data_IF_190455413289
#
_entry.id   IF_190455413289
#
_cell.length_a   1.000
_cell.length_b   1.000
_cell.length_c   1.000
_cell.angle_alpha   90.00
_cell.angle_beta   90.00
_cell.angle_gamma   90.00
#
_symmetry.space_group_name_H-M   'P 1'
#
loop_
_entity.id
_entity.type
_entity.pdbx_description
1 polymer ?
#
# COMPACT_ATOMS: atom_id res chain seq x y z
N UNK A 1 9.47 -22.73 -7.38
CA UNK A 1 9.03 -21.77 -6.07
C UNK A 1 8.38 -20.91 -6.64
N UNK A 2 6.84 -21.20 -6.32
CA UNK A 2 6.07 -19.91 -7.02
C UNK A 2 5.79 -18.54 -6.51
N UNK A 3 5.82 -17.39 -7.03
CA UNK A 3 5.66 -16.10 -6.86
C UNK A 3 4.34 -16.20 -5.84
N UNK A 4 4.93 -15.32 -4.72
CA UNK A 4 4.18 -14.67 -3.71
C UNK A 4 3.23 -13.75 -3.61
N UNK A 5 2.19 -13.31 -3.36
CA UNK A 5 1.63 -11.42 -3.40
C UNK A 5 1.28 -11.73 -2.08
N UNK A 6 2.06 -10.59 -1.40
CA UNK A 6 1.51 -10.02 0.08
C UNK A 6 0.66 -8.59 -0.01
N UNK A 7 -0.41 -9.29 0.63
CA UNK A 7 -1.82 -8.09 0.22
C UNK A 7 -1.58 -7.57 1.45
N UNK A 8 -1.05 -6.06 2.25
CA UNK A 8 -1.57 -5.95 3.94
C UNK A 8 -2.37 -4.75 3.70
N UNK A 9 -3.96 -4.90 4.65
CA UNK A 9 -4.95 -3.89 4.51
C UNK A 9 -5.11 -3.47 6.18
N UNK A 10 -5.16 -2.29 5.78
CA UNK A 10 -5.36 -1.67 7.02
C UNK A 10 -6.77 -0.83 7.30
N UNK A 11 -7.24 -0.67 8.43
CA UNK A 11 -8.21 -0.65 8.70
C UNK A 11 -9.24 -1.50 8.98
N UNK A 12 -10.47 -0.98 9.06
CA UNK A 12 -11.78 -2.18 9.73
C UNK A 12 -12.79 -2.49 8.22
N UNK A 13 -11.66 -3.41 7.85
CA UNK A 13 -11.67 -4.04 6.70
C UNK A 13 -12.29 -5.59 6.79
N UNK A 14 -13.75 -6.14 6.60
CA UNK A 14 -13.38 -7.54 6.45
C UNK A 14 -12.51 -8.00 5.93
N UNK A 15 -12.04 -9.17 6.16
CA UNK A 15 -11.20 -9.71 5.25
C UNK A 15 -11.60 -10.84 4.16
N UNK A 16 -12.86 -10.99 4.69
CA UNK A 16 -13.57 -11.80 3.34
C UNK A 16 -14.13 -11.02 1.96
N UNK A 17 -14.39 -10.26 2.06
CA UNK A 17 -14.72 -9.13 1.25
C UNK A 17 -13.31 -8.51 0.84
N UNK A 18 -12.21 -8.36 1.37
CA UNK A 18 -11.19 -8.01 0.31
C UNK A 18 -10.30 -9.08 -0.46
N UNK A 19 -10.97 -10.69 0.22
CA UNK A 19 -10.40 -11.92 -0.32
C UNK A 19 -11.24 -12.12 -1.92
N UNK A 20 -12.78 -11.39 -1.54
CA UNK A 20 -13.73 -11.66 -3.18
C UNK A 20 -13.34 -10.53 -3.83
N UNK A 21 -12.89 -9.07 -3.31
CA UNK A 21 -12.50 -7.92 -3.96
C UNK A 21 -10.79 -8.40 -5.02
N UNK A 22 -9.74 -9.29 -4.18
CA UNK A 22 -8.76 -9.70 -4.76
C UNK A 22 -8.93 -11.05 -5.66
N UNK A 23 -9.70 -11.42 -5.16
CA UNK A 23 -10.28 -13.03 -6.10
C UNK A 23 -10.96 -12.78 -7.34
N UNK A 24 -11.84 -11.29 -7.22
CA UNK A 24 -12.37 -10.86 -8.66
C UNK A 24 -11.89 -10.29 -9.64
N UNK A 25 -10.59 -10.75 -9.76
CA UNK A 25 -10.42 -10.48 -11.03
C UNK A 25 -10.75 -11.11 -12.27
N UNK A 26 -11.79 -10.83 -13.41
CA UNK A 26 -12.61 -11.85 -13.77
C UNK A 26 -11.72 -12.07 -15.08
N UNK A 27 -12.06 -13.66 -15.80
CA UNK A 27 -10.95 -14.06 -16.70
C UNK A 27 -11.64 -13.66 -17.88
N UNK A 28 -11.60 -12.88 -18.23
CA UNK A 28 -11.88 -12.68 -19.61
C UNK A 28 -11.68 -13.36 -21.13
N UNK A 29 -12.01 -14.58 -21.71
CA UNK A 29 -12.10 -15.05 -23.11
C UNK A 29 -13.07 -14.84 -23.90
N UNK A 30 -12.48 -15.27 -25.30
CA UNK A 30 -13.33 -14.90 -26.46
C UNK A 30 -13.06 -16.38 -26.75
N UNK A 31 -14.54 -17.30 -27.32
CA UNK A 31 -14.29 -18.03 -27.70
C UNK A 31 -15.47 -18.36 -29.24
N UNK A 32 -14.86 -18.76 -30.13
CA UNK A 32 -15.56 -19.04 -31.22
C UNK A 32 -16.02 -20.42 -31.32
N UNK A 33 -17.18 -20.27 -32.26
CA UNK A 33 -17.92 -21.59 -32.63
C UNK A 33 -17.35 -22.64 -33.06
N UNK A 34 -17.80 -23.59 -32.24
CA UNK A 34 -17.36 -25.20 -33.03
C UNK A 34 -18.04 -25.58 -34.64
N UNK A 35 -17.32 -26.72 -35.19
CA UNK A 35 -17.64 -27.02 -36.68
C UNK A 35 -19.21 -27.60 -36.51
N UNK A 36 -19.65 -28.07 -35.55
CA UNK A 36 -20.45 -28.82 -35.11
C UNK A 36 -21.41 -27.78 -34.14
N UNK A 37 -21.49 -26.62 -34.46
CA UNK A 37 -22.21 -25.77 -33.46
C UNK A 37 -23.64 -25.64 -33.82
N UNK A 38 -24.55 -26.00 -35.08
CA UNK A 38 -25.76 -25.92 -34.83
C UNK A 38 -26.01 -27.26 -34.39
N UNK A 39 -25.59 -28.17 -34.84
CA UNK A 39 -25.82 -29.38 -34.10
C UNK A 39 -26.40 -29.11 -32.75
N UNK A 40 -25.36 -28.84 -32.22
CA UNK A 40 -25.04 -29.00 -30.45
C UNK A 40 -26.13 -27.83 -29.85
N UNK A 41 -26.44 -26.84 -30.64
CA UNK A 41 -27.43 -25.92 -30.55
C UNK A 41 -29.01 -26.38 -30.29
N UNK A 42 -29.14 -27.24 -31.59
CA UNK A 42 -30.51 -28.27 -31.47
C UNK A 42 -30.72 -29.44 -30.40
N UNK A 43 -29.47 -29.84 -30.20
CA UNK A 43 -29.56 -31.04 -28.95
C UNK A 43 -29.68 -30.10 -28.17
N UNK A 44 -28.87 -29.22 -27.30
CA UNK A 44 -28.95 -28.66 -26.21
C UNK A 44 -30.58 -27.89 -25.78
N UNK A 45 -31.16 -27.42 -27.25
CA UNK A 45 -32.41 -26.59 -26.90
C UNK A 45 -33.56 -27.70 -26.64
N UNK A 46 -33.61 -29.19 -27.38
CA UNK A 46 -33.88 -30.52 -26.89
C UNK A 46 -34.07 -30.77 -25.29
N UNK A 47 -32.67 -30.40 -24.81
CA UNK A 47 -32.39 -30.55 -23.49
C UNK A 47 -32.96 -30.01 -22.52
N UNK A 48 -33.04 -28.68 -22.78
CA UNK A 48 -33.63 -27.84 -22.07
C UNK A 48 -34.93 -27.48 -22.28
N UNK A 49 -35.48 -27.90 -23.50
CA UNK A 49 -37.26 -28.16 -23.12
C UNK A 49 -37.24 -29.45 -22.22
N UNK A 50 -36.92 -30.39 -22.46
CA UNK A 50 -37.14 -31.61 -21.44
C UNK A 50 -36.74 -31.18 -19.47
N UNK A 51 -35.76 -30.55 -19.56
CA UNK A 51 -35.44 -29.83 -18.41
C UNK A 51 -37.01 -28.97 -17.66
N UNK A 52 -37.01 -28.52 -18.72
CA UNK A 52 -38.22 -27.26 -18.02
C UNK A 52 -39.61 -28.28 -18.04
N UNK A 53 -39.96 -29.41 -18.82
CA UNK A 53 -41.06 -30.17 -18.77
C UNK A 53 -40.81 -30.69 -16.78
N UNK A 54 -39.28 -30.90 -16.83
CA UNK A 54 -39.13 -31.81 -15.80
C UNK A 54 -39.26 -30.89 -14.50
N UNK A 55 -39.01 -30.12 -14.76
CA UNK A 55 -38.82 -28.74 -13.60
C UNK A 55 -40.20 -28.40 -12.78
N UNK A 56 -41.08 -28.36 -13.81
CA UNK A 56 -42.31 -28.36 -13.90
C UNK A 56 -43.08 -29.49 -12.78
N UNK A 57 -43.13 -30.66 -13.68
CA UNK A 57 -42.77 -31.46 -12.47
C UNK A 57 -42.14 -32.16 -11.17
N UNK A 58 -41.23 -30.98 -11.02
CA UNK A 58 -39.88 -31.23 -9.36
C UNK A 58 -39.51 -32.31 -9.40
N UNK A 59 -39.50 -32.95 -10.81
CA UNK A 59 -38.30 -34.21 -11.04
C UNK A 59 -36.61 -33.49 -10.94
N UNK A 60 -35.87 -34.60 -10.55
CA UNK A 60 -34.30 -34.03 -10.05
C UNK A 60 -33.67 -33.94 -11.95
N UNK A 61 -33.42 -32.56 -12.36
CA UNK A 61 -33.10 -32.54 -13.71
C UNK A 61 -31.25 -32.74 -14.30
N UNK A 62 -30.43 -32.61 -12.81
CA UNK A 62 -28.95 -32.91 -12.47
C UNK A 62 -28.13 -33.43 -13.89
N UNK A 63 -29.23 -34.66 -14.22
CA UNK A 63 -28.56 -35.96 -15.11
C UNK A 63 -28.27 -34.96 -16.86
N UNK A 64 -29.72 -34.10 -16.73
CA UNK A 64 -29.98 -33.87 -18.44
C UNK A 64 -29.50 -32.35 -18.22
N UNK A 65 -29.02 -31.85 -17.28
CA UNK A 65 -27.85 -30.61 -17.24
C UNK A 65 -26.61 -30.95 -17.47
N UNK A 66 -26.51 -32.00 -17.30
CA UNK A 66 -24.68 -32.74 -17.19
C UNK A 66 -24.52 -33.13 -18.47
N UNK A 67 -25.49 -33.07 -19.53
CA UNK A 67 -25.61 -33.37 -21.33
C UNK A 67 -25.65 -32.16 -22.18
N UNK A 68 -25.59 -30.41 -20.98
CA UNK A 68 -25.75 -29.84 -21.80
C UNK A 68 -23.83 -29.80 -22.69
N UNK A 69 -24.14 -29.31 -23.73
CA UNK A 69 -22.27 -29.32 -24.70
C UNK A 69 -21.91 -28.01 -24.63
N UNK A 70 -21.44 -27.76 -24.57
CA UNK A 70 -20.12 -26.45 -24.66
C UNK A 70 -20.03 -25.88 -26.22
N UNK A 71 -21.49 -24.97 -26.74
CA UNK A 71 -20.77 -24.99 -28.31
C UNK A 71 -19.60 -24.00 -28.70
N UNK A 72 -19.03 -23.47 -28.07
CA UNK A 72 -18.26 -22.86 -28.21
C UNK A 72 -16.68 -22.90 -27.86
N UNK A 73 -15.95 -22.76 -28.34
CA UNK A 73 -14.16 -23.53 -28.46
C UNK A 73 -13.39 -22.21 -28.24
N UNK A 74 -12.06 -22.19 -26.96
CA UNK A 74 -11.67 -21.05 -27.00
C UNK A 74 -10.70 -20.42 -27.89
N UNK A 75 -10.57 -19.46 -27.90
CA UNK A 75 -9.40 -18.68 -29.37
C UNK A 75 -8.28 -18.36 -28.89
N UNK A 76 -7.73 -18.45 -27.73
CA UNK A 76 -6.51 -18.11 -27.45
C UNK A 76 -6.46 -16.25 -26.74
N UNK A 77 -7.36 -15.47 -27.46
CA UNK A 77 -7.50 -14.24 -26.80
C UNK A 77 -8.48 -14.16 -25.89
N UNK A 78 -7.65 -13.98 -24.69
CA UNK A 78 -7.79 -13.21 -23.75
C UNK A 78 -8.03 -12.07 -22.69
N UNK A 79 -8.13 -12.05 -21.44
CA UNK A 79 -7.79 -10.78 -20.32
C UNK A 79 -6.00 -10.38 -20.12
N UNK A 80 -5.12 -10.95 -20.71
CA UNK A 80 -3.78 -10.78 -21.17
C UNK A 80 -3.70 -9.48 -21.56
N UNK A 81 -3.86 -10.02 -22.81
CA UNK A 81 -4.15 -8.95 -24.29
C UNK A 81 -4.54 -8.00 -24.40
N UNK A 82 -5.66 -7.54 -23.24
CA UNK A 82 -6.48 -6.35 -22.71
C UNK A 82 -5.37 -5.22 -22.30
N UNK A 83 -5.40 -4.24 -22.57
CA UNK A 83 -4.51 -2.68 -22.40
C UNK A 83 -5.63 -1.76 -21.43
N UNK A 84 -6.93 -2.04 -21.85
CA UNK A 84 -7.83 -0.98 -21.03
C UNK A 84 -9.36 -1.48 -21.18
N UNK A 85 -9.97 -1.29 -20.59
CA UNK A 85 -11.39 -1.03 -20.33
C UNK A 85 -12.10 -0.28 -20.16
N UNK A 86 -13.54 0.50 -20.39
CA UNK A 86 -13.99 1.75 -20.46
C UNK A 86 -15.89 1.69 -20.16
N UNK A 87 -16.29 1.98 -20.14
CA UNK A 87 -17.58 2.20 -19.91
C UNK A 87 -18.05 3.22 -20.61
N UNK A 88 -18.59 3.06 -21.55
CA UNK A 88 -19.19 3.61 -22.72
C UNK A 88 -20.90 3.50 -22.73
N UNK A 89 -20.89 4.72 -23.78
CA UNK A 89 -22.76 4.60 -23.86
C UNK A 89 -22.79 4.68 -25.13
N UNK A 90 -23.69 3.88 -25.96
CA UNK A 90 -24.43 4.16 -27.86
C UNK A 90 -24.82 4.98 -27.64
N UNK A 91 -24.59 5.80 -28.61
CA UNK A 91 -25.36 7.35 -29.15
C UNK A 91 -26.66 7.48 -29.53
N UNK A 92 -26.96 6.06 -29.72
CA UNK A 92 -28.82 6.27 -30.47
C UNK A 92 -28.92 5.49 -28.93
N UNK A 93 -29.13 4.36 -28.38
CA UNK A 93 -29.65 4.05 -27.62
C UNK A 93 -30.02 4.49 -26.07
N UNK A 94 -28.63 5.03 -25.82
CA UNK A 94 -27.66 5.62 -24.53
C UNK A 94 -27.85 4.46 -23.89
N UNK A 95 -27.43 3.24 -23.98
CA UNK A 95 -27.13 1.74 -23.14
C UNK A 95 -25.64 1.77 -22.96
N UNK A 96 -25.64 1.35 -21.18
CA UNK A 96 -24.08 1.23 -21.11
C UNK A 96 -23.50 0.20 -22.07
N UNK A 97 -22.48 0.22 -22.65
CA UNK A 97 -21.50 -0.87 -22.75
C UNK A 97 -20.45 -0.83 -22.38
N UNK A 98 -19.43 -1.80 -22.04
CA UNK A 98 -17.93 -1.91 -21.90
C UNK A 98 -17.43 -2.23 -23.61
N UNK A 99 -16.54 -0.95 -23.41
CA UNK A 99 -15.34 -0.62 -24.46
C UNK A 99 -13.72 -1.30 -23.96
N UNK A 100 -13.97 -2.40 -24.93
CA UNK A 100 -12.35 -2.70 -24.63
C UNK A 100 -11.27 -2.54 -25.79
N UNK A 101 -9.84 -1.95 -25.61
CA UNK A 101 -9.05 -1.94 -26.04
C UNK A 101 -7.93 -3.00 -25.76
N UNK A 102 -7.50 -3.33 -26.80
CA UNK A 102 -6.27 -4.60 -26.94
C UNK A 102 -4.98 -3.78 -27.15
N UNK A 103 -3.96 -4.75 -26.27
CA UNK A 103 -2.23 -4.24 -26.60
C UNK A 103 -2.42 -4.63 -28.40
N UNK A 104 -1.23 -4.18 -28.91
CA UNK A 104 -0.62 -4.56 -30.14
C UNK A 104 -0.66 -5.98 -30.81
N UNK A 105 -0.28 -6.81 -30.02
CA UNK A 105 -0.39 -8.22 -30.00
C UNK A 105 -1.98 -8.89 -30.13
N UNK A 106 -2.80 -8.26 -28.97
CA UNK A 106 -4.03 -8.70 -29.14
C UNK A 106 -4.78 -7.82 -30.53
N UNK A 107 -4.45 -6.82 -30.64
CA UNK A 107 -4.88 -6.46 -31.63
C UNK A 107 -4.68 -7.40 -33.12
N UNK A 108 -3.49 -7.46 -33.28
CA UNK A 108 -3.63 -8.81 -34.37
C UNK A 108 -4.44 -9.71 -33.97
N UNK A 109 -4.26 -10.68 -32.76
CA UNK A 109 -4.94 -11.76 -32.99
C UNK A 109 -6.35 -11.46 -32.91
N UNK A 110 -7.15 -10.55 -32.67
CA UNK A 110 -8.44 -10.31 -32.63
C UNK A 110 -8.91 -9.59 -34.03
N UNK A 111 -7.87 -9.12 -34.67
CA UNK A 111 -8.28 -9.00 -36.30
C UNK A 111 -8.30 -10.37 -37.61
N UNK A 112 -7.08 -11.34 -36.70
CA UNK A 112 -7.28 -12.09 -37.39
C UNK A 112 -8.57 -13.57 -36.86
N UNK A 113 -8.45 -13.14 -35.80
CA UNK A 113 -10.17 -14.14 -35.43
C UNK A 113 -11.01 -13.46 -35.79
N UNK A 114 -11.61 -12.05 -35.87
CA UNK A 114 -12.34 -11.23 -36.59
C UNK A 114 -12.82 -12.07 -38.14
N UNK A 115 -11.77 -12.22 -39.24
CA UNK A 115 -11.62 -11.94 -39.95
C UNK A 115 -12.25 -13.40 -40.81
N UNK A 116 -11.40 -14.22 -39.71
CA UNK A 116 -12.09 -15.74 -40.04
C UNK A 116 -13.36 -16.42 -39.23
N UNK A 117 -13.81 -15.29 -38.82
CA UNK A 117 -15.29 -15.42 -37.88
C UNK A 117 -16.32 -14.54 -38.63
N UNK A 118 -16.04 -13.71 -39.43
CA UNK A 118 -17.33 -12.97 -40.34
C UNK A 118 -18.84 -13.98 -40.55
N UNK A 119 -19.20 -13.14 -39.76
CA UNK A 119 -20.90 -14.10 -40.47
C UNK A 119 -20.88 -15.25 -39.13
N UNK A 120 -20.15 -15.23 -38.40
CA UNK A 120 -19.96 -16.19 -37.31
C UNK A 120 -20.18 -15.41 -36.03
N UNK A 121 -20.99 -16.44 -34.82
CA UNK A 121 -20.79 -15.50 -33.69
C UNK A 121 -19.37 -15.72 -32.69
N UNK A 122 -18.87 -14.56 -32.41
CA UNK A 122 -18.09 -15.10 -31.63
C UNK A 122 -18.46 -14.53 -29.89
N UNK A 123 -18.29 -15.41 -29.06
CA UNK A 123 -18.53 -15.23 -27.70
C UNK A 123 -18.03 -14.22 -26.96
N UNK A 124 -18.17 -13.72 -25.77
CA UNK A 124 -17.50 -13.24 -25.06
C UNK A 124 -17.78 -13.51 -23.52
N UNK A 125 -16.79 -14.52 -22.85
CA UNK A 125 -16.90 -15.55 -21.76
C UNK A 125 -16.21 -14.15 -20.23
N UNK A 126 -16.84 -14.49 -19.01
CA UNK A 126 -15.86 -13.83 -17.95
C UNK A 126 -16.53 -15.25 -17.38
N UNK A 127 -14.97 -15.65 -16.35
CA UNK A 127 -15.08 -16.50 -15.66
C UNK A 127 -15.88 -17.72 -16.07
N UNK A 128 -15.97 -18.33 -17.10
CA UNK A 128 -16.38 -19.16 -17.72
C UNK A 128 -17.61 -19.46 -18.24
N UNK A 129 -18.68 -17.90 -17.62
CA UNK A 129 -20.16 -17.55 -18.11
C UNK A 129 -20.20 -16.76 -19.17
N UNK A 130 -21.26 -17.06 -20.57
CA UNK A 130 -21.60 -16.02 -21.46
C UNK A 130 -21.79 -14.76 -21.47
N UNK A 131 -21.01 -13.76 -21.46
CA UNK A 131 -21.77 -12.04 -21.22
C UNK A 131 -22.56 -11.61 -22.23
N UNK A 132 -21.87 -12.24 -23.84
CA UNK A 132 -22.39 -11.29 -24.92
C UNK A 132 -21.90 -12.63 -25.76
N UNK A 133 -22.54 -12.59 -27.28
CA UNK A 133 -22.58 -13.45 -27.99
C UNK A 133 -22.67 -12.45 -29.39
N UNK A 134 -22.16 -11.84 -29.99
CA UNK A 134 -22.25 -11.03 -31.30
C UNK A 134 -21.91 -11.84 -32.11
N UNK A 135 -22.56 -11.43 -33.27
CA UNK A 135 -21.94 -11.65 -34.80
C UNK A 135 -21.38 -10.87 -35.10
N UNK A 136 -19.95 -11.55 -35.45
CA UNK A 136 -19.55 -10.72 -36.05
C UNK A 136 -19.70 -10.16 -37.91
N UNK A 137 -19.80 -8.86 -37.89
CA UNK A 137 -20.28 -8.45 -39.55
C UNK A 137 -19.08 -8.43 -40.25
N UNK A 138 -18.11 -7.87 -39.48
CA UNK A 138 -16.84 -7.91 -41.29
C UNK A 138 -15.36 -7.87 -40.13
N UNK A 139 -14.66 -7.98 -40.18
CA UNK A 139 -12.89 -7.41 -40.27
C UNK A 139 -12.89 -6.67 -39.30
N UNK A 140 -12.53 -6.67 -38.01
CA UNK A 140 -12.34 -5.72 -37.26
C UNK A 140 -10.94 -5.10 -37.15
N UNK A 141 -10.44 -4.31 -37.53
CA UNK A 141 -8.93 -3.51 -37.38
C UNK A 141 -8.91 -2.90 -36.28
N UNK A 142 -7.49 -3.00 -35.65
CA UNK A 142 -7.37 -1.58 -34.70
C UNK A 142 -7.58 -1.85 -32.64
N UNK A 143 -7.79 -2.99 -33.17
CA UNK A 143 -7.97 -3.93 -31.33
C UNK A 143 -9.27 -3.16 -30.49
N UNK A 144 -10.17 -2.65 -31.30
CA UNK A 144 -11.03 -2.32 -30.03
C UNK A 144 -12.20 -3.55 -30.28
N UNK A 145 -13.00 -3.73 -29.20
CA UNK A 145 -14.05 -4.57 -29.43
C UNK A 145 -15.46 -3.72 -28.07
N UNK A 146 -16.47 -4.39 -28.33
CA UNK A 146 -17.49 -4.02 -27.33
C UNK A 146 -17.91 -4.77 -26.78
N UNK A 147 -18.46 -4.96 -25.87
CA UNK A 147 -18.92 -6.12 -24.40
C UNK A 147 -20.70 -5.57 -24.50
N UNK A 148 -21.77 -5.97 -25.32
CA UNK A 148 -22.84 -5.26 -25.28
C UNK A 148 -23.51 -6.27 -24.17
N UNK A 149 -24.84 -5.99 -23.32
CA UNK A 149 -25.65 -6.86 -22.44
C UNK A 149 -26.71 -6.10 -21.78
N UNK A 150 -27.82 -6.51 -21.13
CA UNK A 150 -28.58 -5.59 -19.90
C UNK A 150 -27.61 -5.30 -19.17
N UNK A 151 -26.82 -4.23 -18.98
CA UNK A 151 -25.92 -3.76 -17.84
C UNK A 151 -26.88 -2.48 -17.34
N UNK A 152 -26.46 -2.64 -16.10
CA UNK A 152 -27.02 -1.46 -15.48
C UNK A 152 -25.67 -0.47 -15.57
N UNK A 153 -25.66 0.91 -14.96
CA UNK A 153 -24.56 1.68 -15.58
C UNK A 153 -23.18 1.29 -14.41
N UNK A 154 -23.98 0.72 -12.85
CA UNK A 154 -22.87 0.49 -12.16
C UNK A 154 -22.01 -1.38 -12.35
N UNK A 155 -22.71 -1.99 -12.94
CA UNK A 155 -22.43 -3.17 -13.65
C UNK A 155 -21.61 -3.15 -14.73
N UNK A 156 -21.34 -2.17 -15.45
CA UNK A 156 -20.71 -1.78 -16.75
C UNK A 156 -19.84 -1.03 -16.21
N UNK A 157 -19.37 -0.24 -14.73
CA UNK A 157 -18.61 0.48 -14.47
C UNK A 157 -17.62 -0.72 -13.58
N UNK A 158 -18.69 -1.72 -13.20
CA UNK A 158 -17.59 -2.37 -12.07
C UNK A 158 -17.29 -3.30 -13.28
N UNK A 159 -17.17 -3.79 -14.41
CA UNK A 159 -16.57 -4.98 -14.88
C UNK A 159 -15.75 -3.75 -15.88
N UNK A 160 -15.69 -2.90 -16.46
CA UNK A 160 -15.05 -2.08 -16.70
C UNK A 160 -13.84 -1.78 -15.81
N UNK A 161 -13.88 -1.47 -14.48
CA UNK A 161 -12.53 -1.37 -13.62
C UNK A 161 -12.31 -2.73 -13.56
N UNK A 162 -12.85 -4.02 -13.36
CA UNK A 162 -12.44 -5.17 -13.03
C UNK A 162 -11.18 -5.76 -14.37
N UNK A 163 -12.07 -5.30 -15.19
CA UNK A 163 -11.65 -5.91 -16.62
C UNK A 163 -10.02 -4.89 -16.97
N UNK A 164 -10.07 -3.80 -16.19
CA UNK A 164 -8.99 -2.92 -16.32
C UNK A 164 -7.92 -2.76 -15.26
N UNK A 165 -8.43 -3.41 -14.78
CA UNK A 165 -7.07 -3.80 -13.38
C UNK A 165 -6.64 -4.97 -13.53
N UNK A 166 -6.60 -5.99 -14.84
CA UNK A 166 -6.19 -6.99 -15.47
C UNK A 166 -6.08 -8.03 -14.90
N UNK A 167 -6.24 -9.16 -16.27
CA UNK A 167 -6.30 -10.39 -15.60
C UNK A 167 -5.30 -10.57 -15.30
N UNK A 168 -4.81 -11.04 -13.92
CA UNK A 168 -3.80 -11.77 -13.09
C UNK A 168 -3.24 -12.85 -14.21
N UNK A 169 -2.07 -13.16 -14.53
CA UNK A 169 -1.28 -13.69 -15.39
C UNK A 169 -1.62 -15.65 -14.80
N UNK A 170 -1.99 -16.02 -13.40
CA UNK A 170 -1.91 -16.78 -13.03
C UNK A 170 -3.33 -16.63 -12.12
N UNK A 171 -3.74 -18.35 -11.81
CA UNK A 171 -4.96 -18.15 -10.91
C UNK A 171 -4.08 -17.87 -9.20
N UNK A 172 -4.72 -16.66 -8.30
CA UNK A 172 -4.36 -16.51 -7.11
C UNK A 172 -4.86 -17.72 -6.13
N UNK A 173 -4.08 -18.37 -5.25
CA UNK A 173 -4.43 -19.33 -4.18
C UNK A 173 -4.37 -18.10 -2.95
N UNK A 174 -5.29 -18.32 -1.58
CA UNK A 174 -4.86 -17.71 -0.73
C UNK A 174 -4.25 -18.68 0.36
N UNK A 175 -2.82 -18.58 0.37
CA UNK A 175 -2.28 -19.51 1.35
C UNK A 175 -2.06 -19.20 2.62
N UNK A 176 -2.14 -18.20 3.11
CA UNK A 176 -1.92 -17.75 4.72
C UNK A 176 -2.91 -16.22 4.75
N UNK A 177 -3.63 -16.44 5.62
CA UNK A 177 -4.23 -14.85 5.99
C UNK A 177 -3.63 -14.82 7.90
N UNK A 178 -3.48 -13.55 7.93
CA UNK A 178 -3.31 -13.11 9.14
C UNK A 178 -4.40 -11.92 9.82
N UNK A 179 -4.90 -11.78 10.59
CA UNK A 179 -5.55 -10.92 10.92
C UNK A 179 -5.33 -10.14 12.40
N UNK A 180 -5.40 -9.30 12.60
CA UNK A 180 -5.42 -8.81 14.09
C UNK A 180 -6.39 -8.21 14.32
N UNK A 181 -7.76 -8.64 14.78
CA UNK A 181 -8.40 -8.01 15.78
C UNK A 181 -8.57 -6.40 16.43
N UNK A 182 -9.34 -5.60 16.26
CA UNK A 182 -9.38 -4.70 16.86
C UNK A 182 -9.03 -4.36 18.34
N UNK A 183 -9.69 -5.23 19.06
CA UNK A 183 -9.47 -5.36 20.57
C UNK A 183 -7.28 -5.58 20.75
N UNK A 184 -7.30 -6.83 19.80
CA UNK A 184 -5.55 -6.82 20.26
C UNK A 184 -4.58 -5.63 19.59
N UNK A 185 -5.24 -4.66 18.31
CA UNK A 185 -4.81 -3.70 18.33
C UNK A 185 -4.61 -2.76 18.93
N UNK A 186 -5.70 -2.24 19.64
CA UNK A 186 -6.08 -1.09 20.57
C UNK A 186 -5.24 -1.61 21.99
N UNK A 187 -5.32 -2.86 22.27
CA UNK A 187 -4.26 -3.06 23.14
C UNK A 187 -3.13 -3.13 23.33
N UNK A 188 -2.63 -3.38 21.80
CA UNK A 188 -1.31 -3.15 21.85
C UNK A 188 -0.68 -1.83 21.79
N UNK A 189 -1.61 -0.94 20.93
CA UNK A 189 -1.25 0.31 20.91
C UNK A 189 -0.96 1.09 22.51
N UNK A 190 -2.42 0.78 23.18
CA UNK A 190 -2.00 1.88 24.30
C UNK A 190 -0.51 1.34 25.26
N UNK A 191 -0.66 0.00 25.37
CA UNK A 191 0.75 -0.75 25.74
C UNK A 191 2.13 0.36 25.54
N UNK A 192 2.13 0.19 24.13
CA UNK A 192 3.43 0.85 23.13
C UNK A 192 3.12 2.24 23.60
N UNK A 193 2.12 2.76 23.38
CA UNK A 193 1.93 4.13 23.89
C UNK A 193 2.13 4.74 25.76
N UNK A 194 1.81 3.62 26.35
CA UNK A 194 2.37 3.45 27.66
C UNK A 194 3.71 3.85 28.11
N UNK A 195 4.20 2.60 27.15
CA UNK A 195 5.81 2.45 27.31
C UNK A 195 6.54 3.71 26.67
N UNK A 196 6.25 4.03 25.79
CA UNK A 196 6.78 5.39 25.27
C UNK A 196 7.04 6.59 26.31
N UNK A 197 5.74 6.83 26.68
CA UNK A 197 5.46 8.10 28.21
C UNK A 197 6.57 7.38 28.93
N UNK A 198 6.62 6.13 29.66
CA UNK A 198 7.65 6.20 30.54
C UNK A 198 9.13 5.69 30.39
N UNK A 199 9.65 5.41 29.03
CA UNK A 199 10.45 5.73 28.50
C UNK A 199 10.73 7.22 28.46
N UNK A 200 10.45 7.76 27.34
CA UNK A 200 10.87 9.14 27.49
C UNK A 200 10.89 9.89 28.93
N UNK A 201 10.00 9.45 29.90
CA UNK A 201 10.11 10.04 31.28
C UNK A 201 11.36 10.33 32.01
N UNK A 202 11.73 8.24 31.39
CA UNK A 202 13.09 7.86 32.13
C UNK A 202 13.91 8.38 31.43
N UNK A 203 14.27 8.60 30.51
CA UNK A 203 15.14 9.88 29.54
C UNK A 203 15.08 10.98 29.95
N UNK A 204 13.92 11.65 30.05
CA UNK A 204 14.35 13.23 30.76
C UNK A 204 14.74 13.09 32.17
N UNK A 205 14.69 12.23 32.81
CA UNK A 205 15.37 12.15 34.67
C UNK A 205 16.65 11.60 34.61
N UNK A 206 16.96 10.93 33.32
CA UNK A 206 18.42 10.49 33.62
C UNK A 206 18.60 11.78 32.63
N UNK A 207 18.66 12.29 32.04
CA UNK A 207 18.89 13.55 31.19
C UNK A 207 19.47 14.86 32.68
N UNK A 208 18.25 14.76 33.46
CA UNK A 208 18.34 16.29 34.46
C UNK A 208 19.46 15.62 35.59
N UNK A 209 19.64 14.13 36.01
CA UNK A 209 19.96 13.97 36.89
C UNK A 209 21.51 14.28 36.57
N UNK A 210 21.99 13.33 35.21
CA UNK A 210 23.52 12.99 34.88
C UNK A 210 23.65 14.81 34.06
N UNK A 211 23.05 15.31 33.18
CA UNK A 211 23.72 16.45 32.60
C UNK A 211 22.95 17.77 33.43
N UNK A 212 22.52 17.88 34.70
CA UNK A 212 21.76 19.10 35.55
C UNK A 212 21.02 19.76 34.26
N UNK A 213 21.56 21.29 34.52
CA UNK A 213 21.06 22.44 33.44
C UNK A 213 21.55 22.14 31.73
N UNK A 214 22.05 21.85 31.28
CA UNK A 214 22.10 20.99 30.01
C UNK A 214 20.99 20.04 29.86
N UNK A 215 20.62 19.25 30.71
CA UNK A 215 20.03 17.96 30.71
C UNK A 215 18.68 18.62 30.90
N UNK A 216 18.16 19.48 31.62
CA UNK A 216 16.93 20.11 31.31
C UNK A 216 17.12 20.64 30.04
N UNK A 217 17.24 21.70 29.59
CA UNK A 217 17.56 22.44 28.36
C UNK A 217 17.21 21.41 26.82
N UNK A 218 18.10 19.72 27.29
CA UNK A 218 18.10 18.90 26.69
C UNK A 218 16.20 18.00 26.40
N UNK A 219 15.79 18.14 27.90
CA UNK A 219 14.27 17.38 28.16
C UNK A 219 13.32 18.50 27.61
N UNK A 220 13.60 19.75 27.56
CA UNK A 220 12.85 20.52 26.97
C UNK A 220 12.84 20.36 25.33
N UNK A 221 13.63 20.65 24.91
CA UNK A 221 13.84 20.00 23.27
C UNK A 221 14.04 19.08 22.81
N UNK A 222 13.51 18.17 23.87
CA UNK A 222 13.18 16.12 23.69
C UNK A 222 11.61 16.40 23.18
N UNK A 223 10.98 17.45 24.42
CA UNK A 223 9.52 17.51 24.33
C UNK A 223 9.15 18.24 22.77
N UNK A 224 9.95 19.46 22.58
CA UNK A 224 9.60 19.85 21.47
C UNK A 224 9.53 19.03 20.12
N UNK A 225 10.86 18.27 20.03
CA UNK A 225 11.05 17.43 18.77
C UNK A 225 9.99 16.55 18.89
N UNK A 226 9.32 15.80 20.25
CA UNK A 226 8.22 15.14 20.03
C UNK A 226 6.99 15.64 19.03
N UNK A 227 6.65 16.54 20.15
CA UNK A 227 5.41 17.72 18.89
C UNK A 227 5.58 17.25 17.92
N UNK A 228 6.96 18.60 17.61
CA UNK A 228 7.20 18.03 16.00
C UNK A 228 6.89 16.93 15.08
N UNK A 229 7.20 15.98 15.77
CA UNK A 229 7.03 14.44 14.89
C UNK A 229 5.83 13.79 14.79
N UNK A 230 5.19 14.37 15.98
CA UNK A 230 3.83 13.49 16.52
C UNK A 230 2.70 14.88 15.10
N UNK A 231 3.46 15.90 15.17
CA UNK A 231 2.90 16.92 14.10
C UNK A 231 3.12 16.82 12.37
N UNK A 232 4.22 16.07 11.96
CA UNK A 232 4.89 15.68 10.84
C UNK A 232 3.47 13.98 10.42
N UNK A 233 3.35 13.25 11.75
CA UNK A 233 2.49 12.64 11.28
C UNK A 233 1.41 12.24 10.60
N UNK A 234 1.02 13.68 11.67
CA UNK A 234 -0.36 13.88 11.40
C UNK A 234 -1.01 15.15 10.10
N UNK A 235 0.17 15.80 9.38
CA UNK A 235 0.70 16.47 8.14
C UNK A 235 0.51 15.66 6.89
N UNK A 236 1.55 14.14 7.00
CA UNK A 236 1.88 13.31 6.35
C UNK A 236 0.71 12.22 6.79
N UNK A 237 0.04 11.58 6.09
CA UNK A 237 -0.72 10.57 6.28
C UNK A 237 -0.43 9.65 6.22
N UNK A 238 0.47 9.43 7.23
CA UNK A 238 1.17 8.16 7.84
C UNK A 238 0.25 6.65 8.33
N UNK A 239 0.27 5.82 8.00
CA UNK A 239 -0.35 4.64 8.56
C UNK A 239 0.51 4.31 9.81
N UNK A 240 0.42 4.72 10.87
CA UNK A 240 1.24 4.37 12.08
C UNK A 240 0.96 3.14 12.46
N UNK A 241 1.51 1.92 11.98
CA UNK A 241 1.33 0.44 12.20
C UNK A 241 2.45 0.33 13.62
N UNK A 242 1.91 -0.69 13.93
CA UNK A 242 2.57 -1.02 15.43
C UNK A 242 4.46 -1.14 15.39
N UNK A 243 4.91 -1.66 14.19
CA UNK A 243 6.33 -1.39 14.10
C UNK A 243 6.68 -0.41 13.75
N UNK A 244 5.44 1.05 13.24
CA UNK A 244 5.77 2.65 13.07
C UNK A 244 5.97 3.34 14.68
N UNK A 245 5.12 2.81 15.31
CA UNK A 245 5.05 3.26 16.60
C UNK A 245 6.86 2.95 17.55
N UNK A 246 6.86 1.59 17.35
CA UNK A 246 8.14 1.15 17.88
C UNK A 246 9.82 2.04 16.93
N UNK A 247 9.02 2.15 16.12
CA UNK A 247 10.04 3.18 15.07
C UNK A 247 10.48 5.20 15.89
N UNK A 248 9.45 5.11 15.86
CA UNK A 248 8.66 6.07 16.94
C UNK A 248 9.81 6.62 18.06
N UNK A 249 9.47 5.47 18.82
CA UNK A 249 9.80 5.50 20.46
C UNK A 249 11.46 5.29 20.27
N UNK A 250 12.13 4.41 19.25
CA UNK A 250 13.52 4.43 18.98
C UNK A 250 13.90 5.86 18.52
N UNK A 251 13.35 6.29 17.69
CA UNK A 251 13.61 7.71 17.14
C UNK A 251 13.90 8.70 18.43
N UNK A 252 12.91 8.78 19.08
CA UNK A 252 12.68 9.51 20.92
C UNK A 252 14.43 9.34 21.49
N UNK A 253 14.98 8.13 21.63
CA UNK A 253 15.93 7.60 22.26
C UNK A 253 16.83 8.21 21.89
N UNK A 254 17.07 8.06 20.22
CA UNK A 254 18.21 8.72 19.54
C UNK A 254 18.43 10.13 19.39
N UNK A 255 17.11 10.75 19.43
CA UNK A 255 17.31 12.10 19.50
C UNK A 255 18.19 12.89 20.45
N UNK A 256 18.50 12.16 21.82
CA UNK A 256 18.97 12.40 23.21
C UNK A 256 20.21 12.54 22.76
N UNK A 257 20.70 11.39 22.01
CA UNK A 257 22.45 11.10 21.65
C UNK A 257 23.17 12.49 21.23
N UNK A 258 22.68 13.29 20.02
CA UNK A 258 22.76 14.16 20.03
C UNK A 258 23.35 15.36 20.67
N UNK A 259 22.00 15.13 21.67
CA UNK A 259 22.43 16.56 22.47
C UNK A 259 23.45 16.39 23.75
N UNK A 260 23.33 15.16 24.25
CA UNK A 260 24.54 14.77 24.56
C UNK A 260 26.21 14.68 24.15
N UNK A 261 26.07 14.55 22.99
CA UNK A 261 27.85 14.76 22.52
C UNK A 261 27.95 16.09 22.51
N UNK A 262 26.80 17.42 21.74
CA UNK A 262 26.94 18.73 21.94
C UNK A 262 27.40 18.58 23.68
N UNK A 263 26.58 18.53 24.99
CA UNK A 263 27.15 18.61 26.32
C UNK A 263 28.47 18.37 26.64
N UNK A 264 28.93 16.72 26.77
CA UNK A 264 30.08 16.11 26.61
C UNK A 264 31.49 17.38 25.85
N UNK A 265 31.11 17.74 24.43
CA UNK A 265 31.93 18.53 24.01
C UNK A 265 31.71 20.28 24.91
N UNK A 266 30.75 20.70 24.78
CA UNK A 266 30.60 22.02 25.71
C UNK A 266 31.83 21.49 27.38
N UNK A 267 31.19 20.45 27.82
CA UNK A 267 31.75 20.43 29.08
C UNK A 267 33.06 20.08 28.69
N UNK A 268 33.48 19.65 28.11
CA UNK A 268 35.40 19.53 27.73
C UNK A 268 35.98 20.79 27.68
N UNK A 269 35.36 21.55 26.86
CA UNK A 269 35.85 23.07 25.98
C UNK A 269 35.39 23.71 27.72
N UNK A 270 34.88 23.87 28.20
CA UNK A 270 34.46 24.75 29.59
C UNK A 270 36.13 24.35 30.26
N UNK A 271 36.22 23.28 30.48
CA UNK A 271 37.30 21.90 31.34
C UNK A 271 38.34 22.62 30.73
N UNK A 272 38.94 23.18 29.66
CA UNK A 272 39.93 23.69 29.27
C UNK A 272 40.27 25.57 29.42
N UNK A 273 38.96 25.85 30.25
CA UNK A 273 38.94 27.19 30.39
C UNK A 273 38.34 28.62 30.03
N UNK A 274 38.02 27.59 28.44
CA UNK A 274 37.58 28.93 27.49
C UNK A 274 35.97 29.61 28.27
N UNK A 275 36.17 30.77 27.53
CA UNK A 275 35.17 31.48 27.58
C UNK A 275 33.48 30.94 26.87
N UNK A 276 32.49 30.93 27.50
CA UNK A 276 30.98 30.10 27.35
C UNK A 276 30.67 30.09 26.25
N UNK A 277 30.61 31.42 25.56
CA UNK A 277 30.43 31.58 24.15
C UNK A 277 31.38 30.97 22.98
N UNK A 278 32.84 30.72 23.24
CA UNK A 278 33.81 30.40 23.11
C UNK A 278 33.45 28.71 22.81
N UNK A 279 33.31 28.07 24.15
CA UNK A 279 33.25 26.69 24.50
C UNK A 279 32.24 26.28 23.58
N UNK A 280 30.60 26.96 23.77
CA UNK A 280 29.45 26.49 23.07
C UNK A 280 29.81 26.49 21.38
N UNK A 281 30.12 27.24 20.27
CA UNK A 281 30.61 27.38 19.58
C UNK A 281 31.65 25.96 19.47
N UNK A 282 32.69 26.14 19.37
CA UNK A 282 33.71 24.88 19.39
C UNK A 282 33.01 23.77 19.50
N UNK A 283 32.38 23.13 20.90
CA UNK A 283 30.99 22.34 21.10
C UNK A 283 30.50 21.88 20.18
N UNK A 284 29.83 22.82 18.81
CA UNK A 284 28.95 22.24 18.13
C UNK A 284 29.85 21.75 17.07
N UNK A 285 31.02 23.04 16.90
CA UNK A 285 31.85 22.72 15.30
C UNK A 285 32.19 21.34 15.30
N UNK A 286 32.86 20.74 16.95
CA UNK A 286 33.48 19.01 17.27
C UNK A 286 32.11 18.31 17.15
N UNK A 287 31.01 18.46 17.72
CA UNK A 287 30.45 17.85 17.67
C UNK A 287 29.70 17.32 16.33
N UNK A 288 29.28 18.55 15.58
CA UNK A 288 28.35 17.92 14.21
C UNK A 288 28.92 16.85 13.26
N UNK A 289 30.03 16.78 13.25
CA UNK A 289 30.92 15.45 12.46
C UNK A 289 30.21 14.45 12.56
N UNK A 290 30.59 13.96 13.86
CA UNK A 290 30.00 12.53 14.40
C UNK A 290 28.03 12.83 14.43
N UNK A 291 27.80 13.85 14.70
CA UNK A 291 26.29 13.84 14.65
C UNK A 291 25.62 13.76 13.42
N UNK A 292 26.49 14.35 12.00
CA UNK A 292 25.96 13.74 11.22
C UNK A 292 26.61 12.48 10.40
N UNK A 293 27.22 11.98 10.47
CA UNK A 293 28.21 10.53 10.45
C UNK A 293 27.12 9.68 10.95
N UNK A 294 26.76 9.67 12.15
CA UNK A 294 25.79 9.18 12.55
C UNK A 294 24.34 8.67 12.32
N UNK A 295 23.92 10.08 12.36
CA UNK A 295 22.60 9.81 11.87
C UNK A 295 22.40 9.43 10.06
N UNK A 296 23.12 9.68 9.63
CA UNK A 296 23.61 9.59 7.86
C UNK A 296 23.62 7.92 7.69
N UNK A 297 24.02 7.56 8.48
CA UNK A 297 24.32 5.77 8.54
C UNK A 297 23.21 5.35 8.71
N UNK A 298 22.04 5.48 9.99
CA UNK A 298 21.14 5.08 9.96
C UNK A 298 19.69 5.75 9.21
N UNK A 299 19.93 7.01 8.88
CA UNK A 299 19.39 7.20 7.35
C UNK A 299 19.19 6.59 6.55
N UNK A 300 20.50 6.32 5.72
CA UNK A 300 20.37 4.97 4.46
C UNK A 300 20.02 3.73 5.11
N UNK A 301 19.98 2.92 6.15
CA UNK A 301 19.54 2.05 6.85
C UNK A 301 18.14 2.36 6.81
N UNK A 302 17.26 3.22 7.08
CA UNK A 302 16.28 3.31 7.20
C UNK A 302 15.57 3.82 5.89
N UNK A 303 16.34 3.93 4.99
CA UNK A 303 16.01 3.86 3.18
C UNK A 303 15.98 2.65 2.96
N UNK A 304 16.87 1.81 2.90
CA UNK A 304 17.11 0.74 2.26
C UNK A 304 16.11 -0.17 2.84
N UNK A 305 15.82 -0.21 4.24
CA UNK A 305 14.75 -0.66 4.51
C UNK A 305 13.28 -0.10 4.43
N UNK A 306 13.30 0.85 3.82
CA UNK A 306 11.73 1.48 3.34
C UNK A 306 12.09 1.48 1.92
N UNK A 307 13.13 0.73 1.42
CA UNK A 307 12.61 0.41 -0.19
C UNK A 307 12.46 -0.89 -0.48
N UNK A 308 13.55 -2.24 0.12
CA UNK A 308 13.76 -3.33 0.06
C UNK A 308 12.27 -4.20 1.41
N UNK A 309 12.12 -3.67 2.61
CA UNK A 309 11.62 -4.14 3.46
C UNK A 309 10.19 -4.51 3.07
N UNK A 310 9.24 -5.36 3.31
CA UNK A 310 7.69 -5.74 4.31
C UNK A 310 7.41 -4.07 4.21
N UNK A 311 5.76 -4.47 4.64
CA UNK A 311 5.39 -2.99 4.04
C UNK A 311 5.10 -2.56 5.98
N UNK A 312 5.19 -3.58 7.29
CA UNK A 312 5.66 -3.90 7.89
C UNK A 312 6.85 -3.11 8.31
N UNK A 313 7.79 -3.63 7.71
CA UNK A 313 8.90 -2.69 8.01
C UNK A 313 9.42 -1.34 7.56
N UNK A 314 8.38 -0.98 6.85
CA UNK A 314 8.08 -0.18 5.92
C UNK A 314 7.75 0.90 6.88
N UNK A 315 6.91 0.95 7.70
CA UNK A 315 6.22 1.34 8.53
C UNK A 315 7.08 2.05 9.48
N UNK A 316 7.57 1.34 9.86
CA UNK A 316 9.22 1.45 11.15
C UNK A 316 10.20 2.23 10.57
N UNK A 317 10.37 2.14 9.43
CA UNK A 317 11.82 2.61 8.92
C UNK A 317 11.40 4.17 8.30
N UNK A 318 10.13 4.18 7.74
CA UNK A 318 9.52 5.69 7.70
C UNK A 318 9.69 6.64 9.04
N UNK A 319 9.11 6.20 10.06
CA UNK A 319 8.85 6.43 11.49
C UNK A 319 10.21 6.68 12.35
N UNK A 320 10.90 5.90 11.61
CA UNK A 320 12.18 6.06 12.01
C UNK A 320 13.23 7.16 11.33
N UNK A 321 13.20 6.67 9.90
CA UNK A 321 13.84 8.22 9.01
C UNK A 321 13.53 9.45 9.63
N UNK A 322 12.07 9.90 9.62
CA UNK A 322 11.58 11.40 9.59
C UNK A 322 11.75 11.67 11.80
N UNK A 323 12.01 10.91 12.83
CA UNK A 323 12.89 10.98 13.16
C UNK A 323 14.05 11.36 13.77
N UNK A 324 14.48 10.66 12.99
CA UNK A 324 16.37 10.84 12.53
C UNK A 324 16.42 12.42 12.14
N UNK A 325 15.38 13.48 11.22
CA UNK A 325 15.93 14.07 10.63
C UNK A 325 14.94 15.26 11.45
N UNK A 326 14.11 14.96 12.16
CA UNK A 326 13.75 15.91 13.18
C UNK A 326 14.56 16.19 14.47
N UNK A 327 15.32 14.77 14.68
CA UNK A 327 16.15 14.71 15.87
C UNK A 327 17.29 15.97 15.70
N UNK A 328 17.93 15.65 14.38
CA UNK A 328 19.20 16.42 13.65
C UNK A 328 18.71 17.98 14.02
N UNK A 329 17.35 18.23 13.41
CA UNK A 329 17.20 19.74 13.63
C UNK A 329 17.17 20.21 15.00
N UNK A 330 16.27 19.16 15.68
CA UNK A 330 16.35 19.53 17.19
C UNK A 330 17.04 20.06 17.84
N UNK A 331 18.32 19.24 17.80
CA UNK A 331 20.02 19.42 18.27
C UNK A 331 20.31 20.80 17.40
N UNK A 332 20.29 20.81 16.10
CA UNK A 332 21.30 22.13 15.80
C UNK A 332 20.91 23.09 15.92
N UNK A 333 19.15 23.41 16.10
CA UNK A 333 18.33 24.49 16.01
C UNK A 333 17.87 24.67 17.17
N UNK A 334 16.95 23.65 17.95
CA UNK A 334 16.31 24.15 19.27
C UNK A 334 17.47 24.28 19.82
N UNK A 335 18.08 23.01 20.78
CA UNK A 335 18.99 22.73 21.87
C UNK A 335 20.14 24.60 21.80
N UNK A 336 20.37 24.61 20.35
CA UNK A 336 21.75 25.43 20.33
C UNK A 336 20.54 27.18 20.71
N UNK A 337 19.50 27.16 19.89
CA UNK A 337 18.79 28.27 20.10
C UNK A 337 18.43 28.82 22.13
N UNK A 338 18.05 27.26 22.47
CA UNK A 338 18.14 27.42 24.13
C UNK A 338 19.26 27.64 25.25
N UNK A 339 20.42 27.11 24.55
CA UNK A 339 21.88 27.22 24.80
C UNK A 339 22.36 28.78 24.63
N UNK A 340 21.94 29.37 23.72
CA UNK A 340 22.16 31.06 23.65
C UNK A 340 21.06 31.67 24.56
N UNK A 341 20.26 31.45 24.57
CA UNK A 341 19.64 32.15 25.64
C UNK A 341 20.29 32.29 27.15
N UNK A 342 21.28 31.15 27.37
CA UNK A 342 21.73 31.14 28.58
C UNK A 342 22.69 32.68 28.84
N UNK A 343 23.71 32.78 27.61
CA UNK A 343 24.51 33.65 27.05
C UNK A 343 24.27 35.24 27.77
N UNK A 344 25.44 35.19 28.92
CA UNK A 344 25.25 36.35 29.14
C UNK A 344 24.42 36.97 30.80
N UNK A 345 23.69 35.67 31.28
CA UNK A 345 22.70 35.40 32.13
C UNK A 345 24.04 34.65 33.87
N UNK A 346 23.41 34.99 34.80
CA UNK A 346 23.93 34.60 35.73
C UNK A 346 23.99 33.46 35.86
N UNK A 347 23.27 32.36 35.05
CA UNK A 347 23.46 31.21 35.10
C UNK A 347 24.88 30.61 34.19
N UNK A 348 25.53 31.25 33.47
CA UNK A 348 26.71 31.58 32.78
C UNK A 348 27.36 31.31 33.69
N UNK A 349 27.87 31.87 34.66
CA UNK A 349 28.58 31.87 35.28
C UNK A 349 28.35 30.96 37.28
N UNK A 350 27.56 29.97 36.38
CA UNK A 350 27.40 28.88 37.92
C UNK A 350 28.09 27.96 37.43
N UNK A 351 29.78 27.70 37.53
CA UNK A 351 30.37 26.40 36.82
C UNK A 351 29.93 25.22 37.18
N UNK A 352 29.31 24.82 38.34
CA UNK A 352 28.81 23.87 38.67
C UNK A 352 27.78 23.22 38.14
N UNK A 353 26.86 23.76 37.13
CA UNK A 353 25.71 23.55 37.17
C UNK A 353 25.90 22.62 35.46
N UNK A 354 27.19 23.17 34.71
CA UNK A 354 27.63 23.19 33.75
C UNK A 354 28.82 21.98 33.68
N UNK A 355 29.66 22.19 34.94
CA UNK A 355 30.45 21.23 34.85
C UNK A 355 30.08 19.64 35.18
N UNK A 356 29.04 19.57 36.05
CA UNK A 356 28.44 18.50 36.52
C UNK A 356 29.41 17.48 37.30
#
# INVERSE_FOLDING_TARGET
QGERLIVELSGDIDPGEAIKEIGKTPVLEFREQKENFEEIKEKNQQILEKIKEMEERGENTDQLRAQIEEPFKPTGLNGRYLKKARLDFDQNTSEPFVSLEFNSEGAKIFEELTARNVGKILAIYIDGIPISTPRVQEKISGGRARITGHFTVKEAKELARNLSAGALPAPIHLISQNSVGPSLGKISLQKSLKAGVFGLLGVILFMILFYRLPGLIASVALIIYTGIILSLFKLIPVTLTLAGVGGFILSVGMAVDANVLIFERLREELRQGKDFQLALKEAFRRAWPSIRDGNFTTLIVAIILFEFGTSFVKGFALTLGLGILVSMFSAIVVTRSFLNIFLGTRLEKAKLSWRG
#
